data_IF_064791366592
#
_entry.id   IF_064791366592
#
_cell.length_a   1.000
_cell.length_b   1.000
_cell.length_c   1.000
_cell.angle_alpha   90.00
_cell.angle_beta   90.00
_cell.angle_gamma   90.00
#
_symmetry.space_group_name_H-M   'P 1'
#
loop_
_entity.id
_entity.type
_entity.pdbx_description
1 polymer ?
#
# COMPACT_ATOMS: atom_id res chain seq x y z
N UNK A 1 -19.66 23.23 37.03
CA UNK A 1 -18.09 22.70 37.37
C UNK A 1 -17.62 22.61 36.39
N UNK A 2 -16.90 22.86 35.34
CA UNK A 2 -17.21 22.61 34.08
C UNK A 2 -15.89 21.36 33.56
N UNK A 3 -15.91 20.50 32.52
CA UNK A 3 -15.08 19.49 32.07
C UNK A 3 -13.62 20.36 32.15
N UNK A 4 -13.25 19.34 32.67
CA UNK A 4 -11.79 19.06 32.44
C UNK A 4 -11.94 17.71 30.98
N UNK A 5 -11.80 18.54 29.87
CA UNK A 5 -11.91 17.62 28.66
C UNK A 5 -9.92 17.96 28.42
N UNK A 6 -9.58 17.25 29.01
CA UNK A 6 -7.86 17.16 28.42
C UNK A 6 -8.09 17.44 27.03
N UNK A 7 -7.05 18.12 26.25
CA UNK A 7 -7.10 18.26 24.67
C UNK A 7 -6.26 17.08 24.77
N UNK A 8 -7.21 15.75 23.95
CA UNK A 8 -5.47 14.73 22.91
C UNK A 8 -4.45 15.35 22.23
N UNK A 9 -3.64 15.17 22.84
CA UNK A 9 -2.25 15.21 22.36
C UNK A 9 -2.17 14.62 20.68
N UNK A 10 -2.08 16.02 20.04
CA UNK A 10 -2.27 15.92 18.58
C UNK A 10 -0.55 15.09 18.74
N UNK A 11 -0.33 13.72 18.01
CA UNK A 11 0.72 13.60 17.57
C UNK A 11 1.51 14.88 16.70
N UNK A 12 2.54 14.87 17.23
CA UNK A 12 3.10 15.89 16.04
C UNK A 12 2.80 15.51 14.50
N UNK A 13 2.27 16.59 13.92
CA UNK A 13 2.70 16.62 12.35
C UNK A 13 3.95 16.60 12.03
N UNK A 14 4.22 15.27 10.93
CA UNK A 14 5.46 15.19 10.32
C UNK A 14 5.94 16.62 9.67
N UNK A 15 6.48 17.74 9.72
CA UNK A 15 6.91 18.67 8.98
C UNK A 15 7.09 18.91 7.73
N UNK A 16 6.84 19.08 6.99
CA UNK A 16 6.72 19.16 5.28
C UNK A 16 8.12 18.96 5.42
N UNK A 17 9.32 19.49 5.62
CA UNK A 17 10.95 19.10 5.07
C UNK A 17 11.40 17.74 5.94
N UNK A 18 10.66 17.42 6.47
CA UNK A 18 11.28 15.67 6.82
C UNK A 18 10.49 14.92 5.60
N UNK A 19 9.24 14.83 4.98
CA UNK A 19 8.20 14.40 4.20
C UNK A 19 9.19 14.51 3.02
N UNK A 20 9.69 13.46 1.93
CA UNK A 20 10.20 12.99 0.98
C UNK A 20 9.42 12.56 -0.01
N UNK A 21 9.10 12.80 -1.34
CA UNK A 21 8.11 13.19 -2.50
C UNK A 21 9.28 12.99 -3.78
N UNK A 22 8.84 12.28 -4.59
CA UNK A 22 9.77 11.68 -5.51
C UNK A 22 8.35 12.02 -6.96
N UNK A 23 9.09 12.68 -7.91
CA UNK A 23 8.50 12.72 -9.37
C UNK A 23 8.14 11.45 -10.07
N UNK A 24 7.13 11.68 -11.00
CA UNK A 24 6.68 10.53 -11.72
C UNK A 24 7.74 9.92 -12.87
N UNK A 25 8.69 10.59 -12.72
CA UNK A 25 10.13 10.13 -13.44
C UNK A 25 11.05 9.20 -12.79
N UNK A 26 11.36 9.67 -11.53
CA UNK A 26 11.94 8.83 -10.64
C UNK A 26 11.25 7.67 -10.59
N UNK A 27 9.46 7.60 -9.75
CA UNK A 27 9.29 6.46 -10.07
C UNK A 27 9.36 5.26 -10.92
N UNK A 28 9.14 6.05 -11.92
CA UNK A 28 8.73 5.07 -13.41
C UNK A 28 10.43 4.41 -13.43
N UNK A 29 11.70 4.91 -12.91
CA UNK A 29 12.44 4.23 -12.75
C UNK A 29 12.78 3.86 -11.63
N UNK A 30 12.40 4.02 -10.58
CA UNK A 30 12.35 2.77 -9.66
C UNK A 30 11.52 1.62 -9.84
N UNK A 31 10.11 1.79 -10.07
CA UNK A 31 9.37 0.90 -10.40
C UNK A 31 9.54 -0.20 -11.85
N UNK A 32 10.22 0.47 -12.70
CA UNK A 32 10.10 0.32 -14.63
C UNK A 32 8.77 -0.03 -14.73
N UNK A 33 8.26 1.00 -15.04
CA UNK A 33 7.04 1.24 -15.66
C UNK A 33 6.85 2.59 -16.39
N UNK A 34 6.42 2.20 -17.42
CA UNK A 34 6.42 3.67 -18.72
C UNK A 34 5.47 4.78 -17.98
N UNK A 35 5.61 6.42 -18.27
CA UNK A 35 5.17 7.75 -17.77
C UNK A 35 3.42 7.29 -18.40
N UNK A 36 3.32 6.36 -19.25
CA UNK A 36 1.80 6.43 -19.89
C UNK A 36 1.13 5.62 -19.24
N UNK A 37 1.84 4.29 -18.47
CA UNK A 37 1.27 3.45 -17.35
C UNK A 37 1.30 3.98 -15.99
N UNK A 38 1.82 5.07 -15.53
CA UNK A 38 2.05 5.90 -14.16
C UNK A 38 0.94 6.70 -14.57
N UNK A 39 0.52 7.56 -15.73
CA UNK A 39 -0.51 8.53 -15.75
C UNK A 39 -2.24 7.48 -16.08
N UNK A 40 -2.16 6.89 -16.58
CA UNK A 40 -3.11 5.19 -16.61
C UNK A 40 -3.82 4.91 -15.21
N UNK A 41 -2.53 5.15 -14.17
CA UNK A 41 -2.95 4.37 -13.12
C UNK A 41 -3.23 5.45 -12.26
N UNK A 42 -2.52 6.62 -12.46
CA UNK A 42 -3.46 7.78 -11.57
C UNK A 42 -4.45 8.29 -12.28
N UNK A 43 -4.33 8.31 -13.29
CA UNK A 43 -5.98 9.10 -13.97
C UNK A 43 -7.20 8.35 -13.39
N UNK A 44 -6.91 6.64 -13.41
CA UNK A 44 -8.38 5.84 -12.90
C UNK A 44 -8.06 5.13 -11.44
N UNK A 45 -7.41 6.44 -10.50
CA UNK A 45 -7.51 6.39 -9.00
C UNK A 45 -6.62 5.16 -8.42
N UNK A 46 -6.31 3.76 -9.65
CA UNK A 46 -5.67 2.64 -9.14
C UNK A 46 -4.57 2.94 -8.15
N UNK A 47 -3.38 3.95 -8.57
CA UNK A 47 -2.42 4.52 -7.65
C UNK A 47 -2.66 6.24 -8.21
N UNK A 48 -2.73 7.30 -7.11
CA UNK A 48 -2.55 8.30 -7.00
C UNK A 48 -1.26 9.08 -5.80
N UNK A 49 -0.70 10.09 -6.78
CA UNK A 49 -0.10 10.78 -5.40
C UNK A 49 -0.53 11.09 -4.28
N UNK A 50 0.20 10.90 -3.30
CA UNK A 50 -0.54 11.29 -1.99
C UNK A 50 0.27 12.29 -1.20
N UNK A 51 1.51 13.23 -2.04
CA UNK A 51 2.38 14.06 -1.37
C UNK A 51 1.54 15.45 -2.32
N UNK A 52 2.02 15.08 -3.28
CA UNK A 52 1.22 16.45 -4.26
C UNK A 52 0.31 15.91 -5.01
N UNK A 53 -1.01 16.26 -5.55
CA UNK A 53 -1.47 15.86 -6.93
C UNK A 53 -1.07 16.72 -7.67
N UNK A 54 -1.17 16.39 -8.75
CA UNK A 54 -1.39 17.29 -10.45
C UNK A 54 -2.10 18.46 -9.74
N UNK A 55 -2.20 19.56 -10.00
CA UNK A 55 -3.03 20.89 -9.61
C UNK A 55 -2.41 22.06 -10.61
N UNK A 56 -3.35 21.74 -12.00
CA UNK A 56 -3.30 22.87 -13.02
C UNK A 56 -1.82 22.50 -14.03
N UNK A 57 -1.70 23.02 -15.26
CA UNK A 57 -0.80 22.79 -16.06
C UNK A 57 1.14 23.46 -14.87
N UNK A 58 2.09 22.89 -15.67
CA UNK A 58 2.98 22.77 -14.69
C UNK A 58 3.34 22.42 -13.01
N UNK A 59 2.29 21.64 -12.81
CA UNK A 59 2.58 21.37 -11.57
C UNK A 59 3.14 19.40 -11.68
N UNK A 60 4.43 19.55 -10.70
CA UNK A 60 4.48 18.20 -10.25
C UNK A 60 4.12 17.31 -9.70
N UNK A 61 3.44 15.99 -9.81
CA UNK A 61 2.89 14.99 -9.17
C UNK A 61 4.18 14.47 -7.96
N UNK A 62 3.63 14.69 -7.27
CA UNK A 62 4.77 14.26 -5.99
C UNK A 62 4.41 12.64 -5.21
N UNK A 63 5.22 11.82 -5.40
CA UNK A 63 4.46 10.14 -4.68
C UNK A 63 5.60 10.18 -3.27
N UNK A 64 5.07 9.33 -2.64
CA UNK A 64 5.32 9.18 -1.11
C UNK A 64 6.15 7.98 -1.26
N UNK A 65 7.24 7.39 -0.18
CA UNK A 65 7.80 6.10 -0.96
C UNK A 65 6.80 4.90 -0.96
N UNK A 66 5.37 4.84 0.19
CA UNK A 66 4.88 4.30 0.27
C UNK A 66 3.69 4.17 -1.05
N UNK A 67 3.23 5.20 -1.83
CA UNK A 67 2.63 5.28 -3.29
C UNK A 67 3.85 4.11 -4.39
N UNK A 68 5.18 4.35 -4.52
CA UNK A 68 5.93 3.60 -5.16
C UNK A 68 6.19 2.20 -4.45
N UNK A 69 5.89 2.04 -3.50
CA UNK A 69 5.99 0.29 -2.71
C UNK A 69 4.73 0.26 -3.89
N UNK A 70 3.46 0.54 -3.59
CA UNK A 70 2.24 0.03 -4.51
C UNK A 70 2.08 -0.19 -5.75
N UNK A 71 3.27 1.03 -6.53
CA UNK A 71 3.38 1.08 -7.79
C UNK A 71 3.96 -0.22 -8.15
N UNK A 72 4.61 -0.55 -7.42
CA UNK A 72 5.96 -1.87 -7.63
C UNK A 72 5.01 -3.11 -7.53
N UNK A 73 4.29 -3.22 -6.07
CA UNK A 73 3.46 -4.68 -5.95
C UNK A 73 2.40 -4.50 -7.18
N UNK A 74 1.64 -3.54 -7.69
CA UNK A 74 1.06 -3.43 -9.24
C UNK A 74 1.48 -3.82 -10.41
N UNK A 75 2.50 -3.72 -10.35
CA UNK A 75 3.24 -3.64 -11.70
C UNK A 75 3.42 -5.21 -11.28
N UNK A 76 4.18 -6.11 -10.05
CA UNK A 76 4.57 -7.09 -9.92
C UNK A 76 3.11 -8.03 -10.29
N UNK A 77 2.23 -7.75 -9.89
CA UNK A 77 0.36 -8.72 -9.72
C UNK A 77 0.67 -8.47 -11.78
N UNK A 78 0.47 -7.51 -12.12
CA UNK A 78 0.20 -7.39 -13.85
C UNK A 78 0.67 -8.24 -14.40
N UNK A 79 2.46 -8.15 -13.98
CA UNK A 79 3.45 -8.99 -14.74
C UNK A 79 3.30 -10.48 -14.75
N UNK A 80 2.58 -10.71 -13.56
CA UNK A 80 1.77 -11.90 -13.09
C UNK A 80 0.61 -12.39 -14.07
N UNK A 81 0.13 -11.52 -14.42
CA UNK A 81 -1.37 -12.08 -15.11
C UNK A 81 -2.30 -11.64 -14.66
N UNK A 82 -2.46 -11.43 -12.82
CA UNK A 82 -3.64 -10.96 -12.30
C UNK A 82 -4.74 -10.03 -12.72
N UNK A 83 -5.68 -10.26 -12.79
CA UNK A 83 -6.52 -9.02 -13.48
C UNK A 83 -7.18 -7.84 -12.61
N UNK A 84 -6.81 -6.61 -12.97
CA UNK A 84 -7.02 -5.55 -12.70
C UNK A 84 -8.15 -5.57 -11.63
N UNK A 85 -9.05 -5.77 -11.91
CA UNK A 85 -10.17 -6.32 -10.60
C UNK A 85 -9.58 -6.73 -9.26
N UNK A 86 -8.78 -7.24 -9.10
CA UNK A 86 -7.76 -8.40 -8.63
C UNK A 86 -6.96 -7.41 -7.66
N UNK A 87 -6.19 -6.92 -8.55
CA UNK A 87 -5.04 -5.44 -8.44
C UNK A 87 -5.55 -4.89 -7.29
N UNK A 88 -7.19 -4.13 -8.08
CA UNK A 88 -7.72 -3.25 -6.89
C UNK A 88 -7.50 -3.52 -5.56
N UNK A 89 -8.83 -4.77 -5.51
CA UNK A 89 -9.00 -5.14 -4.44
C UNK A 89 -7.93 -5.14 -3.39
N UNK A 90 -6.73 -5.81 -3.96
CA UNK A 90 -5.10 -6.14 -3.47
C UNK A 90 -4.40 -4.66 -2.73
N UNK A 91 -4.56 -3.66 -3.73
CA UNK A 91 -4.03 -2.38 -3.30
C UNK A 91 -4.65 -1.60 -2.29
N UNK A 92 -6.41 -1.80 -2.42
CA UNK A 92 -6.98 -1.21 -1.05
C UNK A 92 -6.55 -1.80 -0.23
N UNK A 93 -6.22 -3.48 0.38
CA UNK A 93 -5.88 -3.83 1.30
C UNK A 93 -4.84 -3.19 1.83
N UNK A 94 -4.07 -2.99 1.32
CA UNK A 94 -2.67 -2.39 1.05
C UNK A 94 -2.75 -1.01 1.74
N UNK A 95 -3.60 -0.01 0.89
CA UNK A 95 -3.87 1.21 1.63
C UNK A 95 -4.71 1.56 2.85
N UNK A 96 -5.04 1.00 3.85
CA UNK A 96 -5.24 1.01 5.06
C UNK A 96 -3.89 0.81 6.03
N UNK A 97 -2.57 0.39 5.22
CA UNK A 97 -1.63 0.14 6.19
C UNK A 97 -0.42 1.28 6.10
N UNK A 98 0.07 1.34 7.57
CA UNK A 98 1.54 2.22 7.30
C UNK A 98 2.66 1.12 6.59
N UNK A 99 3.26 2.30 6.02
CA UNK A 99 4.73 1.34 5.26
C UNK A 99 5.93 0.18 6.62
N UNK A 100 5.65 0.44 8.06
CA UNK A 100 6.06 -0.84 8.41
C UNK A 100 5.27 -2.05 8.03
N UNK A 101 3.73 -2.01 8.71
CA UNK A 101 2.85 -3.00 8.41
C UNK A 101 3.10 -3.65 6.68
N UNK A 102 3.25 -2.90 5.83
CA UNK A 102 3.82 -3.32 4.07
C UNK A 102 4.91 -4.41 4.35
N UNK A 103 5.74 -4.37 5.19
CA UNK A 103 6.97 -4.92 5.28
C UNK A 103 6.38 -6.49 5.88
N UNK A 104 5.42 -6.49 6.49
CA UNK A 104 4.99 -8.16 7.17
C UNK A 104 4.16 -9.10 6.22
N UNK A 105 3.86 -8.57 4.91
CA UNK A 105 2.40 -8.49 3.92
C UNK A 105 3.31 -9.26 2.97
N UNK A 106 2.73 -11.07 2.86
CA UNK A 106 3.19 -11.37 1.62
C UNK A 106 1.64 -11.53 0.83
N UNK A 107 1.99 -10.94 -0.80
CA UNK A 107 0.67 -11.13 -1.46
C UNK A 107 0.34 -12.23 -1.73
N UNK A 108 -0.61 -13.34 -2.10
CA UNK A 108 -0.22 -15.30 -2.94
C UNK A 108 -1.51 -14.72 -3.56
N UNK A 109 -1.46 -15.30 -5.12
CA UNK A 109 -2.09 -14.82 -5.96
C UNK A 109 -2.87 -16.61 -6.79
N UNK A 110 -4.23 -16.85 -7.06
CA UNK A 110 -4.20 -18.09 -7.45
C UNK A 110 -4.08 -17.22 -9.39
N UNK A 111 -4.24 -16.77 -9.90
CA UNK A 111 -4.48 -15.52 -10.66
C UNK A 111 -5.96 -15.22 -10.86
N UNK A 112 -6.89 -15.61 -10.12
CA UNK A 112 -8.51 -15.25 -9.86
C UNK A 112 -9.03 -14.92 -8.77
N UNK A 113 -7.96 -14.61 -7.64
CA UNK A 113 -8.36 -14.46 -6.24
C UNK A 113 -6.94 -13.80 -5.80
N UNK A 114 -6.97 -12.57 -5.11
CA UNK A 114 -5.06 -12.32 -4.09
C UNK A 114 -6.12 -12.48 -2.63
N UNK A 115 -5.09 -13.31 -2.02
CA UNK A 115 -4.94 -12.87 -0.08
C UNK A 115 -3.68 -12.66 0.43
N UNK A 116 -3.95 -11.85 1.49
CA UNK A 116 -3.00 -11.57 2.45
C UNK A 116 -2.45 -12.64 3.24
N UNK A 117 -0.94 -13.14 3.10
CA UNK A 117 -1.10 -13.83 4.68
C UNK A 117 0.30 -13.05 5.11
N UNK A 118 0.32 -13.40 6.23
CA UNK A 118 1.37 -12.62 7.26
C UNK A 118 2.16 -14.05 7.79
N UNK A 119 1.81 -14.92 8.00
CA UNK A 119 2.07 -16.43 8.52
C UNK A 119 2.39 -17.12 7.43
N UNK A 120 3.36 -18.04 7.48
CA UNK A 120 4.01 -19.26 6.93
C UNK A 120 2.29 -20.40 6.50
N UNK A 121 1.72 -20.39 7.89
CA UNK A 121 0.98 -21.34 8.33
C UNK A 121 -0.71 -20.87 7.25
N UNK A 122 -0.74 -19.88 7.38
CA UNK A 122 -1.41 -19.29 5.89
C UNK A 122 -1.25 -19.19 4.51
N UNK A 123 -0.08 -19.33 4.36
CA UNK A 123 0.65 -20.00 3.17
C UNK A 123 0.37 -20.97 2.85
N UNK A 124 0.96 -22.00 3.63
CA UNK A 124 0.49 -23.48 3.31
C UNK A 124 -0.81 -23.95 3.66
N UNK A 125 -2.00 -23.06 4.42
CA UNK A 125 -3.56 -23.46 4.11
C UNK A 125 -3.79 -23.14 2.54
N UNK A 126 -3.19 -21.93 2.31
CA UNK A 126 -3.50 -21.90 0.85
C UNK A 126 -3.21 -22.86 -0.52
N UNK A 127 -1.76 -23.53 0.07
CA UNK A 127 -1.54 -24.78 -0.86
C UNK A 127 -2.26 -25.72 -1.17
N UNK A 128 -2.85 -26.54 -0.13
CA UNK A 128 -3.79 -27.42 0.18
C UNK A 128 -4.42 -28.13 -0.51
N UNK A 129 -5.10 -26.71 -0.96
CA UNK A 129 -5.94 -26.76 -2.31
C UNK A 129 -5.67 -27.46 -3.71
N UNK A 130 -4.23 -27.81 -3.75
CA UNK A 130 -3.54 -28.20 -5.07
C UNK A 130 -3.55 -27.27 -6.27
N UNK A 131 -3.83 -26.24 -6.36
CA UNK A 131 -3.88 -24.53 -6.50
C UNK A 131 -2.48 -24.05 -6.87
N UNK A 132 -1.79 -24.35 -7.90
CA UNK A 132 -0.97 -23.34 -8.13
C UNK A 132 -0.98 -21.89 -7.79
N UNK A 133 -0.35 -21.13 -6.97
CA UNK A 133 0.06 -19.87 -6.61
C UNK A 133 1.19 -18.89 -6.56
N UNK A 134 1.24 -17.68 -7.25
CA UNK A 134 2.32 -16.81 -7.04
C UNK A 134 2.18 -15.91 -5.67
N UNK A 135 3.45 -15.75 -5.00
CA UNK A 135 3.79 -15.19 -3.95
C UNK A 135 4.75 -13.75 -4.27
N UNK A 136 3.80 -12.73 -4.17
CA UNK A 136 4.70 -11.45 -3.52
C UNK A 136 5.18 -11.18 -2.17
N UNK A 137 6.34 -11.21 -1.90
CA UNK A 137 7.03 -10.79 -1.11
C UNK A 137 6.80 -9.04 -0.75
N UNK A 138 6.36 -8.34 -0.44
CA UNK A 138 6.04 -6.91 -0.04
C UNK A 138 7.41 -6.18 0.97
N UNK A 139 7.93 -7.41 1.66
CA UNK A 139 8.97 -7.45 2.45
C UNK A 139 10.34 -6.77 1.75
N UNK A 140 10.53 -7.65 0.62
CA UNK A 140 11.68 -7.80 -0.64
C UNK A 140 11.50 -6.52 -1.21
N UNK A 141 10.44 -5.93 -1.34
CA UNK A 141 9.51 -4.80 -2.56
C UNK A 141 9.99 -3.61 -1.79
N UNK A 142 9.73 -3.80 -0.35
CA UNK A 142 10.11 -2.44 0.19
C UNK A 142 11.43 -2.12 0.30
N UNK A 143 12.76 -3.12 0.84
CA UNK A 143 13.92 -3.20 0.59
C UNK A 143 14.26 -3.10 -0.77
N UNK A 144 14.07 -2.89 -1.84
CA UNK A 144 14.41 -2.96 -3.06
C UNK A 144 13.78 -1.27 -3.95
N UNK A 145 12.71 -1.17 -3.10
CA UNK A 145 12.77 0.55 -3.40
C UNK A 145 13.42 1.18 -2.65
N UNK A 146 13.77 1.27 -1.40
CA UNK A 146 14.46 1.83 -0.70
C UNK A 146 15.68 1.88 -1.17
N UNK A 147 16.54 0.78 -1.47
CA UNK A 147 17.81 0.75 -2.15
C UNK A 147 18.29 1.29 -3.19
N UNK A 148 16.92 1.59 -4.13
CA UNK A 148 16.83 2.30 -5.29
C UNK A 148 16.83 3.86 -5.32
N UNK A 149 15.82 4.10 -4.32
CA UNK A 149 15.67 5.62 -3.82
C UNK A 149 16.86 6.17 -3.32
N UNK A 150 17.40 4.93 -2.30
CA UNK A 150 18.52 5.86 -1.37
C UNK A 150 19.81 6.76 -3.09
N UNK A 151 19.98 6.23 -4.02
CA UNK A 151 20.25 7.47 -4.99
C UNK A 151 20.04 8.13 -5.80
N UNK A 152 18.58 8.31 -5.81
CA UNK A 152 17.85 9.05 -6.16
C UNK A 152 17.12 10.68 -5.57
N UNK A 153 17.05 11.99 -6.12
CA UNK A 153 16.79 13.04 -5.61
C UNK A 153 15.56 12.64 -4.80
N UNK A 154 15.08 13.40 -3.77
CA UNK A 154 13.63 13.15 -3.18
C UNK A 154 13.62 14.85 -3.18
N UNK A 155 12.18 15.36 -3.23
CA UNK A 155 11.98 16.47 -2.84
C UNK A 155 10.88 16.67 -1.80
N UNK A 156 10.81 18.15 -0.72
CA UNK A 156 10.11 18.13 0.28
C UNK A 156 9.17 18.97 -0.16
N UNK A 157 7.29 18.25 -0.50
CA UNK A 157 6.80 19.35 -0.03
C UNK A 157 6.51 20.60 -0.02
N UNK A 158 6.23 21.40 -0.86
CA UNK A 158 6.10 23.01 -0.04
C UNK A 158 4.67 23.20 0.83
N UNK A 159 3.47 22.05 0.60
CA UNK A 159 2.73 22.43 1.58
C UNK A 159 2.63 20.95 2.40
N UNK A 160 2.44 20.89 3.94
CA UNK A 160 1.89 19.44 4.14
C UNK A 160 0.51 18.83 3.60
N UNK A 161 1.31 17.26 3.07
CA UNK A 161 0.25 16.51 2.28
C UNK A 161 -0.98 16.65 2.78
N UNK A 162 -2.15 16.33 1.92
CA UNK A 162 -3.86 16.42 2.29
C UNK A 162 -4.03 15.07 3.08
N UNK A 163 -3.03 13.92 2.59
CA UNK A 163 -3.38 12.32 3.56
C UNK A 163 -1.87 11.79 3.29
N UNK A 164 -1.59 11.85 4.19
CA UNK A 164 -0.06 11.08 4.44
C UNK A 164 -0.59 9.66 4.50
N UNK A 165 -0.83 8.47 3.97
CA UNK A 165 -1.40 7.32 4.17
C UNK A 165 -0.68 6.66 4.92
N UNK A 166 -1.37 6.62 6.48
CA UNK A 166 -0.45 5.78 7.22
C UNK A 166 -0.51 6.48 8.87
N UNK A 167 -1.09 7.62 8.90
CA UNK A 167 -1.66 8.33 10.29
C UNK A 167 -3.56 8.40 10.19
N UNK A 168 -3.70 7.18 11.31
CA UNK A 168 -5.39 7.15 11.95
C UNK A 168 -6.50 6.54 11.13
N UNK A 169 -6.41 5.37 11.14
CA UNK A 169 -7.71 5.00 11.94
C UNK A 169 -7.71 3.38 12.19
N UNK A 170 -7.31 3.04 13.33
CA UNK A 170 -7.71 2.13 14.63
C UNK A 170 -8.87 2.77 15.45
N UNK A 171 -10.09 2.89 15.26
CA UNK A 171 -10.76 2.95 16.23
C UNK A 171 -11.30 1.27 16.36
N UNK A 172 -11.82 0.62 17.77
CA UNK A 172 -12.12 -0.19 18.19
C UNK A 172 -13.45 -0.95 17.34
N UNK A 173 -13.48 -1.87 16.61
CA UNK A 173 -14.52 -2.73 16.57
C UNK A 173 -14.68 -4.09 16.95
N UNK A 174 -14.07 -4.49 18.65
CA UNK A 174 -14.71 -5.48 19.15
C UNK A 174 -16.30 -5.98 18.55
N UNK A 175 -16.38 -7.54 18.65
CA UNK A 175 -17.44 -8.02 18.92
C UNK A 175 -17.79 -8.16 17.05
N UNK A 176 -17.99 -9.39 16.45
CA UNK A 176 -18.71 -10.36 17.35
C UNK A 176 -18.83 -12.10 16.52
N UNK A 177 -18.06 -12.72 17.26
CA UNK A 177 -18.78 -14.27 16.75
C UNK A 177 -17.79 -15.40 15.73
N UNK A 178 -17.17 -16.00 16.40
CA UNK A 178 -16.99 -17.52 16.11
C UNK A 178 -17.87 -18.33 15.85
N UNK A 179 -18.62 -18.81 15.13
CA UNK A 179 -19.68 -20.01 14.80
C UNK A 179 -18.86 -21.37 15.07
N UNK A 180 -19.09 -21.82 16.55
CA UNK A 180 -17.88 -23.41 16.85
C UNK A 180 -18.42 -24.20 15.69
N UNK A 181 -17.94 -25.37 14.88
CA UNK A 181 -17.93 -26.62 14.61
C UNK A 181 -18.88 -27.60 15.70
N UNK A 182 -19.70 -27.98 15.34
CA UNK A 182 -20.71 -29.30 15.75
C UNK A 182 -20.64 -30.56 14.47
N UNK A 183 -19.72 -31.23 15.43
CA UNK A 183 -19.90 -32.87 14.24
C UNK A 183 -20.55 -33.55 15.41
N UNK A 184 -21.86 -34.51 15.07
CA UNK A 184 -22.63 -35.63 15.70
C UNK A 184 -23.46 -35.92 14.94
N UNK A 185 -23.10 -36.93 14.09
CA UNK A 185 -23.61 -38.65 13.97
C UNK A 185 -24.84 -38.22 15.13
N UNK A 186 -25.66 -38.99 13.57
CA UNK A 186 -26.50 -40.72 13.73
C UNK A 186 -26.92 -40.93 12.46
#
# INVERSE_FOLDING_TARGET
MDAHSEPSSARPAVPPSQIRGWRGTAACRVVGITYRQLDYWARTGLVEPSIRPASGSGSNRLYSFRDIIVLKVIKRLLDAGVSLQNIRKAVEALRSRGVKDLAEITLMSDGSTVYECRSAGEVIDLLRGGQGVFGIAVRSTVTEVMGRLATLPGEAPVKAPTQLHGAARLEERHTTGVPGRRRGVS
#
